data_IF_479053576346
#
_entry.id   IF_479053576346
#
_cell.length_a   1.000
_cell.length_b   1.000
_cell.length_c   1.000
_cell.angle_alpha   90.00
_cell.angle_beta   90.00
_cell.angle_gamma   90.00
#
_symmetry.space_group_name_H-M   'P 1'
#
loop_
_entity.id
_entity.type
_entity.pdbx_description
1 polymer ?
#
# COMPACT_ATOMS: atom_id res chain seq x y z
N UNK A 1 -7.61 14.40 -3.44
CA UNK A 1 -6.45 14.80 -4.01
C UNK A 1 -5.73 13.22 -4.22
N UNK A 2 -5.36 12.77 -5.77
CA UNK A 2 -5.06 11.44 -6.22
C UNK A 2 -3.34 11.99 -6.41
N UNK A 3 -2.52 10.99 -6.25
CA UNK A 3 -0.90 11.24 -6.49
C UNK A 3 -0.98 10.47 -8.36
N UNK A 4 -0.15 11.59 -8.19
CA UNK A 4 0.27 11.46 -9.77
C UNK A 4 1.59 9.81 -10.07
N UNK A 5 1.46 9.19 -11.37
CA UNK A 5 2.24 8.38 -11.69
C UNK A 5 3.35 7.79 -10.61
N UNK A 6 3.63 9.66 -11.49
CA UNK A 6 5.26 10.14 -10.94
C UNK A 6 5.43 9.79 -9.48
N UNK A 7 4.69 10.76 -8.25
CA UNK A 7 4.48 10.51 -7.14
C UNK A 7 4.53 8.96 -6.88
N UNK A 8 3.54 7.98 -7.22
CA UNK A 8 3.55 6.88 -7.17
C UNK A 8 4.98 6.22 -7.04
N UNK A 9 5.57 6.50 -8.00
CA UNK A 9 7.06 5.92 -8.41
C UNK A 9 7.80 6.43 -6.96
N UNK A 10 7.75 7.70 -6.79
CA UNK A 10 8.58 8.05 -5.93
C UNK A 10 8.38 7.69 -4.32
N UNK A 11 7.62 6.84 -4.47
CA UNK A 11 7.08 6.46 -3.04
C UNK A 11 7.78 4.37 -2.91
N UNK A 12 8.68 4.18 -4.10
CA UNK A 12 9.41 2.75 -3.77
C UNK A 12 10.71 3.05 -2.46
N UNK A 13 10.40 2.37 -1.81
CA UNK A 13 11.70 2.22 -0.68
C UNK A 13 12.91 1.30 -1.71
N UNK A 14 13.97 2.10 -0.71
CA UNK A 14 15.34 1.25 -1.54
C UNK A 14 15.48 0.24 -1.36
N UNK A 15 15.66 -0.46 -0.10
CA UNK A 15 15.17 -1.71 0.31
C UNK A 15 14.50 -2.65 -0.08
N UNK A 16 13.50 -2.39 -1.07
CA UNK A 16 11.87 -3.17 -1.57
C UNK A 16 12.61 -4.10 -2.66
N UNK A 17 12.88 -4.91 -2.76
CA UNK A 17 12.17 -5.80 -3.92
C UNK A 17 11.30 -5.88 -4.88
N UNK A 18 11.85 -6.15 -5.70
CA UNK A 18 11.18 -6.05 -7.29
C UNK A 18 9.35 -6.56 -6.82
N UNK A 19 9.26 -7.65 -6.21
CA UNK A 19 8.13 -8.27 -6.11
C UNK A 19 6.76 -7.89 -4.95
N UNK A 20 8.08 -7.04 -4.10
CA UNK A 20 7.08 -5.89 -2.76
C UNK A 20 7.12 -4.99 -3.31
N UNK A 21 7.40 -4.03 -4.15
CA UNK A 21 7.27 -3.16 -4.92
C UNK A 21 6.00 -3.45 -5.88
N UNK A 22 6.18 -4.43 -6.82
CA UNK A 22 4.94 -4.67 -7.63
C UNK A 22 3.50 -4.24 -6.85
N UNK A 23 3.45 -5.40 -6.19
CA UNK A 23 2.29 -5.63 -5.34
C UNK A 23 1.73 -4.53 -4.62
N UNK A 24 3.01 -3.72 -3.96
CA UNK A 24 2.50 -2.15 -3.01
C UNK A 24 2.03 -1.02 -3.85
N UNK A 25 2.44 -1.14 -5.36
CA UNK A 25 2.12 -0.26 -6.43
C UNK A 25 1.02 -0.50 -6.68
N UNK A 26 0.73 -1.50 -6.96
CA UNK A 26 -0.55 -2.60 -7.92
C UNK A 26 -1.72 -1.92 -6.69
N UNK A 27 -1.80 -2.10 -5.06
CA UNK A 27 -2.53 -1.38 -4.19
C UNK A 27 -2.71 0.09 -4.02
N UNK A 28 -1.64 0.65 -4.06
CA UNK A 28 -1.68 2.24 -4.12
C UNK A 28 -2.28 2.43 -4.92
N UNK A 29 -1.90 2.01 -6.70
CA UNK A 29 -3.24 2.36 -8.08
C UNK A 29 -4.56 2.39 -7.63
N UNK A 30 -4.26 1.08 -7.28
CA UNK A 30 -6.20 0.72 -6.71
C UNK A 30 -7.06 2.03 -5.61
N UNK A 31 -6.08 2.16 -5.04
CA UNK A 31 -6.91 3.01 -3.72
C UNK A 31 -6.71 4.13 -3.38
N UNK A 32 -5.73 4.51 -5.04
CA UNK A 32 -5.49 6.20 -5.17
C UNK A 32 -6.54 6.92 -4.87
N UNK A 33 -7.87 7.04 -5.52
CA UNK A 33 -9.53 7.49 -5.64
C UNK A 33 -9.42 7.76 -4.41
N UNK A 34 -9.56 6.82 -3.44
CA UNK A 34 -10.07 6.18 -2.02
C UNK A 34 -9.82 6.52 -1.05
N UNK A 35 -8.64 6.75 -1.06
CA UNK A 35 -7.68 7.20 0.60
C UNK A 35 -6.88 8.87 0.39
N UNK A 36 -7.29 9.12 0.77
CA UNK A 36 -5.86 10.05 1.63
C UNK A 36 -4.15 9.56 1.09
N UNK A 37 -3.31 10.27 0.61
CA UNK A 37 -2.24 10.15 0.16
C UNK A 37 -1.41 9.51 1.16
N UNK A 38 -1.74 9.90 2.77
CA UNK A 38 -0.62 9.54 4.23
C UNK A 38 -1.24 8.04 4.67
N UNK A 39 -3.16 7.83 4.90
CA UNK A 39 -3.33 6.54 4.83
C UNK A 39 -3.13 5.60 3.76
N UNK A 40 -3.37 6.48 2.46
CA UNK A 40 -2.94 5.52 1.33
C UNK A 40 -1.48 4.36 1.40
N UNK A 41 -0.26 4.99 1.49
CA UNK A 41 0.76 4.94 2.14
C UNK A 41 0.86 3.95 3.04
N UNK A 42 0.25 4.44 4.65
CA UNK A 42 0.75 3.70 5.42
C UNK A 42 0.07 2.01 5.31
N UNK A 43 -1.32 1.97 4.59
CA UNK A 43 -2.26 1.03 4.33
C UNK A 43 -1.34 0.25 3.54
N UNK A 44 -0.69 0.44 2.19
CA UNK A 44 -0.12 -0.47 1.26
C UNK A 44 1.40 -1.28 1.99
N UNK A 45 2.03 -0.47 3.17
CA UNK A 45 2.80 -0.79 3.32
C UNK A 45 2.44 -2.05 4.62
N UNK A 46 1.50 -1.87 5.43
CA UNK A 46 0.41 -2.75 5.79
C UNK A 46 0.23 -3.97 5.75
N UNK A 47 -0.19 -3.66 3.92
CA UNK A 47 -0.81 -4.69 3.05
C UNK A 47 0.18 -5.90 3.10
N UNK A 48 1.60 -5.44 2.15
CA UNK A 48 2.62 -6.30 2.31
C UNK A 48 3.23 -6.63 3.37
N UNK A 49 3.09 -6.31 4.50
CA UNK A 49 3.76 -6.80 5.44
C UNK A 49 2.31 -8.09 5.99
N UNK A 50 1.16 -7.89 5.73
CA UNK A 50 0.36 -9.27 5.79
C UNK A 50 0.36 -10.11 4.81
N UNK A 51 0.40 -9.99 3.59
CA UNK A 51 0.60 -10.39 2.46
C UNK A 51 1.79 -11.90 2.26
N UNK A 52 2.77 -10.68 2.73
CA UNK A 52 4.02 -11.21 2.21
C UNK A 52 4.97 -12.19 3.72
N UNK A 53 4.65 -11.46 4.78
CA UNK A 53 5.48 -11.70 5.72
C UNK A 53 4.44 -12.21 7.13
N UNK A 54 2.54 -12.34 6.81
CA UNK A 54 1.97 -13.17 7.72
C UNK A 54 1.76 -12.04 8.97
N UNK A 55 1.83 -10.54 8.85
CA UNK A 55 1.76 -10.12 10.18
C UNK A 55 0.01 -10.00 9.99
N UNK A 56 -0.29 -9.29 11.68
CA UNK A 56 -1.61 -8.97 11.92
C UNK A 56 -1.42 -7.67 11.88
N UNK A 57 -2.57 -7.08 12.03
CA UNK A 57 -2.89 -5.76 12.83
C UNK A 57 -4.27 -5.57 13.54
N UNK A 58 -5.04 -4.59 14.27
CA UNK A 58 -6.07 -4.84 14.59
C UNK A 58 -7.24 -4.70 13.47
N UNK A 59 -8.29 -5.54 14.37
CA UNK A 59 -8.95 -5.60 13.19
C UNK A 59 -10.05 -4.31 12.15
N UNK A 60 -9.85 -3.45 13.19
CA UNK A 60 -10.09 -1.83 11.74
C UNK A 60 -8.99 -1.76 10.62
N UNK A 61 -7.90 -2.09 10.61
CA UNK A 61 -6.98 -1.91 10.16
C UNK A 61 -7.03 -3.22 9.24
N UNK A 62 -6.64 -4.09 9.70
CA UNK A 62 -7.13 -5.21 8.38
C UNK A 62 -8.24 -5.36 7.61
N UNK A 63 -9.69 -4.67 8.17
CA UNK A 63 -10.45 -4.73 7.17
C UNK A 63 -10.05 -3.59 6.11
N UNK A 64 -9.89 -2.59 6.44
CA UNK A 64 -8.91 -1.31 5.64
C UNK A 64 -7.98 -1.82 4.64
N UNK A 65 -7.34 -2.81 4.88
CA UNK A 65 -5.84 -3.50 4.21
C UNK A 65 -6.95 -4.86 3.03
N UNK A 66 -7.82 -5.17 3.32
CA UNK A 66 -8.49 -5.87 2.46
C UNK A 66 -9.61 -5.52 1.79
N UNK A 67 -10.00 -4.52 1.83
CA UNK A 67 -10.91 -3.12 0.97
C UNK A 67 -10.05 -3.60 -0.09
N UNK A 68 -11.39 -4.14 -1.34
CA UNK A 68 -10.98 -4.92 -2.65
C UNK A 68 -11.53 -3.52 -4.12
#
# INVERSE_FOLDING_TARGET
MTLSEHDIGALRAKHENPTEWRLRREFIQRNNALLDPERLVCLSNCFINVKLYGASYPEKVMDDVRMN
#
